data_IF_516015833688
#
_entry.id   IF_516015833688
#
_cell.length_a   1.000
_cell.length_b   1.000
_cell.length_c   1.000
_cell.angle_alpha   90.00
_cell.angle_beta   90.00
_cell.angle_gamma   90.00
#
_symmetry.space_group_name_H-M   'P 1'
#
loop_
_entity.id
_entity.type
_entity.pdbx_description
1 polymer ?
#
# COMPACT_ATOMS: atom_id res chain seq x y z
N UNK A 1 5.94 2.13 5.57
CA UNK A 1 6.13 1.08 5.87
C UNK A 1 7.56 0.19 6.32
N UNK A 2 7.27 0.33 7.97
CA UNK A 2 8.85 -0.21 8.49
C UNK A 2 8.15 -2.04 9.26
N UNK A 3 6.98 -2.01 8.94
CA UNK A 3 6.30 -2.97 10.16
C UNK A 3 6.12 -4.11 9.45
N UNK A 4 6.25 -4.84 7.69
CA UNK A 4 5.36 -5.62 7.56
C UNK A 4 6.08 -7.10 7.18
N UNK A 5 7.72 -6.70 6.86
CA UNK A 5 8.34 -8.12 6.10
C UNK A 5 9.50 -8.46 6.48
N UNK A 6 9.76 -9.13 7.88
CA UNK A 6 10.92 -9.34 8.01
C UNK A 6 12.23 -10.36 7.23
N UNK A 7 12.81 -10.04 6.93
CA UNK A 7 13.04 -10.72 5.51
C UNK A 7 14.55 -12.02 6.60
N UNK A 8 13.90 -13.46 6.57
CA UNK A 8 14.63 -13.98 6.89
C UNK A 8 14.37 -14.93 7.90
N UNK A 9 12.76 -15.21 8.13
CA UNK A 9 12.00 -16.26 8.93
C UNK A 9 11.18 -16.63 8.01
N UNK A 10 10.75 -17.77 7.40
CA UNK A 10 9.41 -18.16 6.64
C UNK A 10 8.49 -18.22 7.23
N UNK A 11 8.17 -17.76 8.29
CA UNK A 11 6.63 -17.26 8.99
C UNK A 11 6.39 -15.95 9.07
N UNK A 12 5.09 -15.67 8.43
CA UNK A 12 4.48 -14.42 8.43
C UNK A 12 4.52 -14.29 9.98
N UNK A 13 5.09 -13.55 10.43
CA UNK A 13 5.02 -12.75 11.97
C UNK A 13 3.91 -12.05 12.54
N UNK A 14 2.75 -12.20 11.61
CA UNK A 14 1.32 -11.34 11.87
C UNK A 14 0.61 -12.03 12.45
N UNK A 15 0.42 -11.83 13.87
CA UNK A 15 -0.60 -12.00 14.80
C UNK A 15 -2.42 -11.06 14.69
N UNK A 16 -2.41 -10.75 13.71
CA UNK A 16 -3.50 -9.96 12.88
C UNK A 16 -3.43 -9.21 11.99
N UNK A 17 -4.77 -9.38 10.81
CA UNK A 17 -4.62 -8.53 10.16
C UNK A 17 -4.10 -6.99 9.97
N UNK A 18 -3.84 -6.23 8.62
CA UNK A 18 -2.79 -5.75 8.72
C UNK A 18 -3.55 -3.95 8.79
N UNK A 19 -3.24 -3.35 9.51
CA UNK A 19 -3.96 -2.12 9.98
C UNK A 19 -3.77 -0.95 8.17
N UNK A 20 -4.96 -0.78 8.03
CA UNK A 20 -4.72 0.76 7.24
C UNK A 20 -4.08 1.70 7.33
N UNK A 21 -2.76 2.20 7.31
CA UNK A 21 -2.16 3.51 7.86
C UNK A 21 -2.65 4.67 7.56
N UNK A 22 -4.07 4.78 7.21
CA UNK A 22 -4.46 5.95 6.73
C UNK A 22 -6.09 6.39 7.34
N UNK A 23 -6.72 5.20 8.04
CA UNK A 23 -7.51 4.93 8.67
C UNK A 23 -7.55 3.43 9.58
N UNK A 24 -6.75 3.64 10.66
CA UNK A 24 -6.23 2.25 11.73
C UNK A 24 -7.54 1.23 11.84
N UNK A 25 -8.89 1.82 11.91
CA UNK A 25 -9.95 1.12 12.06
C UNK A 25 -10.34 0.38 11.03
N UNK A 26 -9.83 0.28 9.60
CA UNK A 26 -10.17 -0.39 8.92
C UNK A 26 -8.93 -1.56 8.76
N UNK A 27 -8.90 -2.60 8.04
CA UNK A 27 -7.87 -3.63 7.82
C UNK A 27 -7.50 -4.29 6.75
N UNK A 28 -6.59 -5.10 6.51
CA UNK A 28 -6.35 -5.51 4.88
C UNK A 28 -5.73 -6.78 5.04
N UNK A 29 -5.85 -8.04 3.99
CA UNK A 29 -5.50 -8.86 4.34
C UNK A 29 -4.86 -8.86 2.53
N UNK A 30 -3.65 -10.08 2.83
CA UNK A 30 -3.34 -10.46 1.18
C UNK A 30 -4.33 -11.75 0.64
N UNK A 31 -4.74 -11.16 -0.78
CA UNK A 31 -5.61 -12.24 -1.45
C UNK A 31 -5.09 -13.85 -1.65
N UNK A 32 -3.92 -13.51 -1.33
CA UNK A 32 -3.11 -15.21 -1.35
C UNK A 32 -3.61 -16.02 -0.17
N UNK A 33 -4.33 -14.97 0.94
CA UNK A 33 -4.66 -15.94 2.42
C UNK A 33 -5.58 -15.24 2.83
N UNK A 34 -6.62 -15.48 1.58
CA UNK A 34 -7.85 -14.58 1.86
C UNK A 34 -9.20 -15.21 1.87
N UNK A 35 -10.55 -15.88 2.19
CA UNK A 35 -11.43 -16.34 2.54
C UNK A 35 -12.80 -15.80 2.70
N UNK A 36 -13.91 -15.88 1.62
CA UNK A 36 -14.85 -15.17 2.04
C UNK A 36 -16.12 -15.59 1.14
N UNK A 37 -17.08 -15.41 1.52
CA UNK A 37 -18.51 -15.60 0.50
C UNK A 37 -18.50 -15.45 -0.44
N UNK A 38 -19.11 -16.52 -1.27
CA UNK A 38 -18.95 -15.91 -3.04
C UNK A 38 -19.95 -14.31 -2.75
N UNK A 39 -21.27 -14.31 -2.20
CA UNK A 39 -22.39 -13.52 -2.70
C UNK A 39 -21.32 -11.81 -2.31
N UNK A 40 -20.64 -11.72 -1.19
CA UNK A 40 -19.56 -11.26 -1.08
C UNK A 40 -18.86 -10.41 -1.86
N UNK A 41 -18.22 -11.19 -3.05
CA UNK A 41 -17.53 -11.20 -3.72
C UNK A 41 -17.78 -10.37 -4.87
N UNK A 42 -19.55 -10.81 -5.22
CA UNK A 42 -20.49 -10.06 -6.02
C UNK A 42 -20.84 -9.06 -5.94
N UNK A 43 -21.13 -8.96 -4.64
CA UNK A 43 -21.48 -7.30 -3.93
C UNK A 43 -21.08 -6.15 -4.12
N UNK A 44 -19.32 -6.24 -4.00
CA UNK A 44 -18.44 -5.40 -4.49
C UNK A 44 -18.11 -5.42 -6.11
N UNK A 45 -18.85 -6.05 -6.80
CA UNK A 45 -18.53 -6.51 -8.07
C UNK A 45 -16.99 -7.19 -8.37
N UNK A 46 -16.45 -7.91 -7.48
CA UNK A 46 -14.93 -8.33 -7.96
C UNK A 46 -13.82 -7.40 -7.23
N UNK A 47 -12.74 -7.49 -7.84
CA UNK A 47 -11.38 -7.06 -7.47
C UNK A 47 -11.54 -5.68 -8.86
N UNK A 48 -10.91 -4.69 -8.67
CA UNK A 48 -10.72 -3.50 -9.33
C UNK A 48 -9.48 -3.48 -10.71
N UNK A 49 -10.24 -3.40 -11.27
CA UNK A 49 -8.89 -4.24 -12.63
C UNK A 49 -8.36 -2.62 -13.13
N UNK A 50 -9.01 -1.71 -12.33
CA UNK A 50 -7.99 -0.03 -12.92
C UNK A 50 -6.69 -0.10 -11.91
N UNK A 51 -6.96 -0.47 -10.89
CA UNK A 51 -5.82 -1.23 -9.50
C UNK A 51 -4.86 -2.19 -9.95
N UNK A 52 -3.51 -1.62 -10.93
CA UNK A 52 -2.59 -2.81 -11.01
C UNK A 52 -2.15 -3.33 -9.94
N UNK A 53 -1.66 -2.82 -8.70
CA UNK A 53 -1.46 -3.44 -7.58
C UNK A 53 -1.92 -3.08 -6.36
N UNK A 54 -2.08 -4.05 -5.09
CA UNK A 54 -2.49 -3.81 -3.61
C UNK A 54 -4.10 -4.05 -4.09
N UNK A 55 -4.28 -4.43 -5.11
CA UNK A 55 -5.96 -4.40 -5.59
C UNK A 55 -6.51 -5.37 -4.04
N UNK A 56 -5.87 -5.97 -3.41
CA UNK A 56 -6.91 -7.12 -2.12
C UNK A 56 -6.73 -5.76 -1.24
N UNK A 57 -5.49 -4.64 -1.16
CA UNK A 57 -6.33 -3.79 0.18
C UNK A 57 -7.30 -3.01 -0.55
N UNK A 58 -7.50 -2.54 -1.45
CA UNK A 58 -9.10 -1.68 -2.26
C UNK A 58 -10.04 -2.73 -1.85
N UNK A 59 -10.06 -4.39 -2.07
CA UNK A 59 -10.66 -5.12 -2.26
C UNK A 59 -11.52 -5.34 -0.53
N UNK A 60 -10.51 -5.10 0.32
CA UNK A 60 -10.86 -5.68 1.78
C UNK A 60 -11.93 -4.46 2.37
N UNK A 61 -10.70 -3.06 1.78
CA UNK A 61 -11.69 -1.72 2.25
C UNK A 61 -13.19 -1.33 2.06
N UNK A 62 -13.32 -2.21 0.42
CA UNK A 62 -15.06 -2.20 -0.42
C UNK A 62 -15.18 -2.66 0.72
N UNK A 63 -15.23 -4.32 1.10
CA UNK A 63 -16.12 -4.81 2.19
C UNK A 63 -16.37 -4.55 3.02
N UNK A 64 -15.28 -3.79 4.18
CA UNK A 64 -15.80 -3.14 4.91
C UNK A 64 -16.75 -1.98 4.97
N UNK A 65 -16.39 -1.49 4.07
CA UNK A 65 -18.04 -0.28 3.64
C UNK A 65 -19.25 -1.18 3.73
N UNK A 66 -19.17 -2.31 3.23
CA UNK A 66 -20.15 -3.13 3.64
C UNK A 66 -21.03 -3.42 4.86
N UNK A 67 -20.02 -3.01 5.87
CA UNK A 67 -20.68 -3.40 7.28
C UNK A 67 -19.35 -5.08 7.47
N UNK A 68 -18.89 -5.79 6.63
CA UNK A 68 -18.00 -6.89 6.68
C UNK A 68 -17.19 -6.55 7.75
N UNK A 69 -16.38 -7.81 8.16
CA UNK A 69 -15.73 -7.45 9.46
C UNK A 69 -14.24 -8.60 8.91
N UNK A 70 -12.87 -8.10 9.41
CA UNK A 70 -11.78 -8.96 8.58
C UNK A 70 -11.47 -9.76 9.72
N UNK A 71 -11.74 -11.03 9.89
CA UNK A 71 -11.21 -11.63 11.03
C UNK A 71 -9.87 -12.55 10.69
N UNK A 72 -8.86 -12.25 11.76
CA UNK A 72 -7.73 -13.09 11.32
C UNK A 72 -7.84 -14.46 12.27
N UNK A 73 -7.06 -15.27 11.10
CA UNK A 73 -7.02 -16.74 12.00
C UNK A 73 -5.81 -17.36 11.19
N UNK A 74 -4.88 -17.94 13.08
CA UNK A 74 -4.17 -17.79 13.40
C UNK A 74 -3.44 -19.53 12.39
N UNK A 75 -4.72 -20.52 12.23
CA UNK A 75 -4.51 -21.62 11.13
C UNK A 75 -3.98 -21.59 10.02
N UNK A 76 -5.07 -20.46 9.07
CA UNK A 76 -4.43 -20.26 7.87
C UNK A 76 -3.39 -19.83 7.67
N UNK A 77 -2.25 -20.70 7.34
CA UNK A 77 -0.99 -21.00 6.89
C UNK A 77 -0.70 -20.76 5.57
N UNK A 78 -0.07 -19.80 4.87
CA UNK A 78 0.54 -19.84 3.77
C UNK A 78 2.53 -19.89 3.38
N UNK A 79 2.54 -21.07 2.72
CA UNK A 79 4.25 -20.72 2.52
C UNK A 79 3.90 -19.66 1.34
N UNK A 80 4.65 -18.63 1.57
CA UNK A 80 4.76 -17.60 0.55
C UNK A 80 6.52 -17.34 -0.01
N UNK A 81 6.94 -17.70 -1.29
CA UNK A 81 7.71 -17.09 -2.16
C UNK A 81 8.33 -15.91 -2.13
N UNK A 82 9.48 -15.85 -1.64
CA UNK A 82 9.95 -13.85 -1.33
C UNK A 82 10.76 -13.97 -2.66
N UNK A 83 11.33 -12.51 -2.96
CA UNK A 83 11.83 -12.34 -3.97
C UNK A 83 13.17 -12.86 -3.90
N UNK A 84 14.06 -12.88 -4.53
CA UNK A 84 15.58 -13.66 -4.73
C UNK A 84 16.81 -12.73 -4.90
N UNK A 85 16.04 -11.23 -5.33
CA UNK A 85 16.54 -10.22 -6.01
C UNK A 85 16.47 -8.93 -5.25
N UNK A 86 17.38 -7.97 -4.54
CA UNK A 86 17.37 -6.60 -4.06
C UNK A 86 16.66 -6.10 -5.38
N UNK A 87 16.54 -6.10 -6.45
CA UNK A 87 15.70 -5.04 -7.37
C UNK A 87 14.69 -5.55 -7.31
N UNK A 88 14.22 -6.78 -7.40
CA UNK A 88 13.15 -7.18 -7.02
C UNK A 88 12.21 -6.87 -6.26
N UNK A 89 12.76 -7.16 -4.95
CA UNK A 89 12.27 -6.47 -3.61
C UNK A 89 11.98 -4.99 -3.90
N UNK A 90 12.65 -3.89 -4.40
CA UNK A 90 12.50 -2.56 -4.23
C UNK A 90 11.66 -2.61 -5.15
N UNK A 91 11.42 -3.07 -6.64
CA UNK A 91 10.28 -3.31 -7.31
C UNK A 91 8.93 -3.44 -7.24
N UNK A 92 8.86 -4.16 -6.33
CA UNK A 92 7.96 -4.82 -5.20
C UNK A 92 7.28 -3.79 -4.79
N UNK A 93 8.33 -3.36 -3.59
CA UNK A 93 7.78 -2.14 -2.85
C UNK A 93 7.40 -1.06 -3.08
N UNK A 94 8.19 -0.52 -4.52
CA UNK A 94 7.71 0.72 -5.27
C UNK A 94 6.45 0.84 -5.68
N UNK A 95 6.01 -0.75 -6.56
CA UNK A 95 4.53 -0.58 -6.97
C UNK A 95 3.63 -1.03 -5.75
N UNK A 96 4.25 -1.16 -4.66
CA UNK A 96 2.80 -1.19 -3.81
C UNK A 96 2.90 0.66 -2.70
N UNK A 97 3.87 1.12 -2.71
CA UNK A 97 3.88 2.47 -2.13
C UNK A 97 3.27 3.08 -3.36
N UNK A 98 3.69 3.24 -4.67
CA UNK A 98 2.55 3.98 -5.85
C UNK A 98 0.97 3.60 -5.69
N UNK A 99 0.66 2.97 -5.12
CA UNK A 99 -0.81 1.90 -5.54
C UNK A 99 -1.56 2.41 -4.01
N UNK A 100 -0.46 2.44 -2.92
CA UNK A 100 -1.23 2.89 -2.07
C UNK A 100 -1.85 4.62 -2.00
N UNK A 101 -1.27 5.03 -2.83
CA UNK A 101 -1.68 6.70 -2.81
C UNK A 101 -2.94 6.25 -3.50
N UNK A 102 -3.06 5.78 -4.72
CA UNK A 102 -3.96 5.71 -5.48
C UNK A 102 -5.78 5.08 -4.55
N UNK A 103 -5.09 4.22 -3.94
CA UNK A 103 -5.78 3.84 -2.51
C UNK A 103 -6.81 4.53 -1.91
N UNK A 104 -5.26 5.62 -1.70
CA UNK A 104 -5.79 6.69 -0.54
C UNK A 104 -6.58 7.93 -0.94
N UNK A 105 -6.62 7.89 -2.31
CA UNK A 105 -7.39 8.58 -3.08
C UNK A 105 -8.79 8.14 -3.02
N UNK A 106 -8.91 7.00 -3.34
CA UNK A 106 -10.41 6.33 -3.99
C UNK A 106 -11.05 6.51 -2.56
N UNK A 107 -10.33 6.21 -1.30
CA UNK A 107 -10.74 6.08 -0.50
C UNK A 107 -11.37 6.93 0.51
N UNK A 108 -10.17 7.93 0.52
CA UNK A 108 -9.78 9.49 1.45
C UNK A 108 -10.11 10.38 0.66
N UNK A 109 -9.73 10.23 -0.36
CA UNK A 109 -9.79 11.64 -0.72
C UNK A 109 -8.73 12.35 -1.16
N UNK A 110 -8.30 13.02 -2.34
CA UNK A 110 -7.40 14.31 -2.48
C UNK A 110 -7.18 15.74 -1.57
N UNK A 111 -7.93 16.18 -0.86
CA UNK A 111 -7.94 17.20 0.00
C UNK A 111 -6.81 17.42 0.84
N UNK A 112 -6.41 16.40 1.25
CA UNK A 112 -5.38 16.43 2.65
C UNK A 112 -4.03 16.88 1.97
N UNK A 113 -3.47 18.38 2.46
CA UNK A 113 -2.67 18.70 2.22
C UNK A 113 -1.09 18.15 2.63
N UNK A 114 -1.87 17.86 3.85
CA UNK A 114 -0.58 17.05 5.04
C UNK A 114 -0.27 15.86 4.81
N UNK A 115 -1.07 14.97 4.44
CA UNK A 115 -1.24 13.96 4.26
C UNK A 115 -0.22 13.70 2.70
N UNK A 116 -0.28 14.82 1.88
CA UNK A 116 0.68 14.90 0.48
C UNK A 116 1.63 15.02 0.85
N UNK A 117 2.37 15.90 1.79
CA UNK A 117 3.53 16.51 2.06
C UNK A 117 4.31 15.15 2.80
N UNK A 118 3.58 14.12 3.68
CA UNK A 118 3.58 12.83 4.51
C UNK A 118 3.78 11.87 3.55
N UNK A 119 3.01 11.68 2.34
CA UNK A 119 4.07 11.01 1.39
C UNK A 119 5.29 11.35 0.71
N UNK A 120 5.45 12.47 0.52
CA UNK A 120 6.76 13.07 -0.19
C UNK A 120 7.88 13.02 1.18
N UNK A 121 7.70 13.14 2.28
CA UNK A 121 8.86 14.16 3.08
C UNK A 121 8.47 12.62 4.93
N UNK A 122 7.48 12.20 4.48
CA UNK A 122 7.02 11.40 5.47
C UNK A 122 8.16 9.58 5.53
N UNK A 123 8.47 9.46 6.91
CA UNK A 123 9.14 8.12 7.36
C UNK A 123 10.86 8.31 6.56
N UNK A 124 11.55 9.51 6.40
CA UNK A 124 13.07 9.80 6.24
C UNK A 124 13.72 9.40 7.35
N UNK A 125 13.08 10.27 8.88
CA UNK A 125 13.80 10.38 9.83
C UNK A 125 14.29 8.63 10.35
N UNK A 126 13.61 7.56 9.62
CA UNK A 126 13.80 6.25 10.15
C UNK A 126 15.17 5.67 9.25
N UNK A 127 15.66 6.12 7.95
CA UNK A 127 16.57 5.57 7.49
C UNK A 127 17.84 5.85 7.92
N UNK A 128 18.13 6.83 8.89
CA UNK A 128 19.70 6.62 9.57
C UNK A 128 19.60 5.07 10.55
N UNK A 129 18.11 5.01 11.19
CA UNK A 129 18.55 3.98 11.97
C UNK A 129 18.81 2.63 11.24
N UNK A 130 17.71 2.29 10.32
CA UNK A 130 17.86 1.41 9.23
C UNK A 130 19.36 0.76 8.41
N UNK A 131 20.11 1.95 8.50
CA UNK A 131 21.77 2.11 7.77
C UNK A 131 22.39 1.38 8.73
N UNK A 132 22.43 2.02 10.02
CA UNK A 132 22.57 1.32 11.94
C UNK A 132 22.45 0.30 11.67
N UNK A 133 21.54 -0.56 11.35
CA UNK A 133 21.27 -1.29 11.41
C UNK A 133 21.76 -2.72 10.96
N UNK A 134 22.22 -1.85 9.33
CA UNK A 134 22.63 -3.10 9.00
C UNK A 134 23.58 -4.05 9.38
N UNK A 135 23.74 -4.89 9.70
CA UNK A 135 24.32 -6.34 9.96
C UNK A 135 24.54 -7.55 8.90
N UNK A 136 23.11 -7.97 8.27
CA UNK A 136 23.16 -8.71 7.05
C UNK A 136 22.61 -8.45 5.71
N UNK A 137 22.73 -9.61 4.91
CA UNK A 137 22.53 -9.17 3.49
C UNK A 137 20.70 -9.34 3.71
N UNK A 138 19.99 -9.61 4.74
CA UNK A 138 18.51 -9.87 4.66
C UNK A 138 18.01 -8.20 4.97
N UNK A 139 18.79 -7.70 5.83
CA UNK A 139 18.64 -5.90 5.83
C UNK A 139 18.50 -5.10 4.93
N UNK A 140 19.49 -5.41 4.09
CA UNK A 140 19.63 -4.98 2.37
C UNK A 140 18.06 -5.22 2.17
N UNK A 141 17.99 -6.48 1.58
CA UNK A 141 16.72 -7.01 1.39
C UNK A 141 15.61 -5.68 1.90
N UNK A 142 15.76 -5.89 2.94
CA UNK A 142 14.34 -4.74 3.88
C UNK A 142 14.84 -3.64 3.40
N UNK A 143 15.57 -2.94 3.48
CA UNK A 143 16.36 -1.51 3.29
C UNK A 143 15.82 -0.84 1.80
N UNK A 144 15.87 -2.53 0.59
CA UNK A 144 15.97 -2.10 -0.66
C UNK A 144 14.05 -1.99 -1.30
N UNK A 145 13.16 -3.14 -0.12
CA UNK A 145 12.15 -2.87 0.13
C UNK A 145 11.26 -1.48 0.32
N UNK A 146 11.82 -1.26 1.51
CA UNK A 146 11.08 0.29 1.88
C UNK A 146 11.73 1.17 1.12
N UNK A 147 12.73 1.33 0.88
CA UNK A 147 13.06 2.71 -0.07
C UNK A 147 12.50 2.75 -1.37
N UNK A 148 11.88 1.16 -2.12
CA UNK A 148 11.01 1.10 -2.97
C UNK A 148 10.04 1.51 -2.77
N UNK A 149 9.03 1.63 -1.70
CA UNK A 149 8.14 1.54 -1.05
C UNK A 149 8.22 3.47 -0.72
N UNK A 150 8.98 4.21 -0.27
CA UNK A 150 9.34 5.73 -0.16
C UNK A 150 9.35 5.77 -1.59
N UNK A 151 10.11 5.81 -2.42
CA UNK A 151 10.13 6.21 -3.98
C UNK A 151 8.73 5.77 -4.70
N UNK A 152 8.20 5.24 -4.67
CA UNK A 152 6.46 4.55 -4.97
C UNK A 152 5.85 5.36 -4.37
N UNK A 153 5.84 5.89 -2.83
CA UNK A 153 4.98 6.94 -2.18
C UNK A 153 4.73 8.39 -3.47
N UNK A 154 6.12 8.33 -3.45
CA UNK A 154 6.41 9.93 -3.73
C UNK A 154 5.37 9.69 -5.45
N UNK A 155 6.08 9.07 -6.01
CA UNK A 155 5.66 8.83 -7.80
C UNK A 155 4.32 8.80 -7.58
N UNK A 156 3.40 8.10 -7.07
CA UNK A 156 1.93 8.19 -6.56
C UNK A 156 1.57 9.15 -5.97
N UNK A 157 1.96 9.79 -5.28
CA UNK A 157 1.34 11.46 -4.96
C UNK A 157 1.50 12.28 -6.49
N UNK A 158 3.14 12.76 -6.73
CA UNK A 158 2.55 13.23 -8.00
C UNK A 158 2.06 12.93 -8.90
N UNK A 159 1.30 11.88 -8.94
CA UNK A 159 0.97 11.27 -10.55
C UNK A 159 -0.87 11.15 -10.44
N UNK A 160 -1.33 10.63 -8.76
CA UNK A 160 -2.46 10.78 -8.96
C UNK A 160 -3.09 11.63 -7.96
N UNK A 161 -2.25 12.65 -7.27
CA UNK A 161 -2.57 13.30 -6.07
C UNK A 161 -2.43 14.98 -6.54
N UNK A 162 -1.41 14.94 -7.51
CA UNK A 162 -0.58 16.25 -7.93
C UNK A 162 -1.20 16.65 -9.59
N UNK A 163 -0.65 15.98 -10.04
CA UNK A 163 -0.84 15.67 -11.78
C UNK A 163 -2.22 15.98 -11.86
N UNK A 164 -3.09 15.91 -11.62
CA UNK A 164 -4.48 16.18 -12.03
C UNK A 164 -4.83 17.44 -11.78
N UNK A 165 -4.61 18.11 -10.48
CA UNK A 165 -4.64 19.21 -10.21
C UNK A 165 -3.57 20.29 -10.97
N UNK A 166 -3.36 20.16 -11.31
CA UNK A 166 -2.16 21.19 -12.71
C UNK A 166 -2.76 21.00 -13.73
N UNK A 167 -3.22 19.69 -14.08
CA UNK A 167 -4.02 20.12 -16.01
C UNK A 167 -5.67 20.92 -15.48
N UNK A 168 -6.24 20.21 -14.14
CA UNK A 168 -7.44 21.62 -14.22
C UNK A 168 -6.83 23.37 -14.30
N UNK A 169 -5.88 23.29 -13.28
CA UNK A 169 -5.39 24.75 -13.53
C UNK A 169 -4.79 25.53 -14.77
N UNK A 170 -4.38 24.70 -15.88
CA UNK A 170 -4.36 24.83 -16.95
C UNK A 170 -5.46 24.86 -17.99
N UNK A 171 -6.49 24.74 -18.13
CA UNK A 171 -7.37 24.75 -18.81
C UNK A 171 -7.42 26.60 -19.13
N UNK A 172 -7.22 27.24 -20.09
CA UNK A 172 -7.55 28.55 -20.35
C UNK A 172 -9.61 28.99 -19.56
N UNK A 173 -8.97 30.41 -18.93
CA UNK A 173 -11.03 30.72 -18.49
C UNK A 173 -11.39 31.12 -20.08
N UNK A 174 -11.91 29.99 -20.34
CA UNK A 174 -13.18 30.25 -21.96
C UNK A 174 -13.88 31.77 -21.97
N UNK A 175 -13.44 32.36 -22.62
CA UNK A 175 -14.26 33.88 -23.01
C UNK A 175 -15.78 33.14 -22.85
N UNK A 176 -16.75 33.29 -22.03
CA UNK A 176 -17.85 34.35 -22.21
C UNK A 176 -18.29 35.02 -23.36
N UNK A 177 -18.57 34.71 -24.19
CA UNK A 177 -18.97 35.96 -25.22
C UNK A 177 -20.48 36.59 -24.79
#
# INVERSE_FOLDING_TARGET
>A
MPDQHHFGTRESPHTEAFRYRHAPHLRHASASNLALHKDLHFRINGFDESIAFNQDMDYCLRLQKLGCQLTFVPEAVINYHLRHSMAGTYRQGYRWGKYSVLIYKKHLGDQDIVQQFRFVFGGWRHLPAMILKLRQRSDLFELAGWLGGRFGEINGCLTYLLAPKLKLGSQPLGNSG
#
